data_IF_774994949634
#
_entry.id   IF_774994949634
#
_cell.length_a   1.000
_cell.length_b   1.000
_cell.length_c   1.000
_cell.angle_alpha   90.00
_cell.angle_beta   90.00
_cell.angle_gamma   90.00
#
_symmetry.space_group_name_H-M   'P 1'
#
loop_
_entity.id
_entity.type
_entity.pdbx_description
1 polymer ?
#
# COMPACT_ATOMS: atom_id res chain seq x y z
N UNK A 1 -15.45 -1.51 -8.09
CA UNK A 1 -16.79 -1.09 -8.89
C UNK A 1 -16.91 -2.33 -9.31
N UNK A 2 -16.29 -3.40 -9.86
CA UNK A 2 -16.25 -4.57 -11.02
C UNK A 2 -16.61 -5.95 -9.85
N UNK A 3 -16.11 -5.87 -8.45
CA UNK A 3 -16.60 -6.70 -7.99
C UNK A 3 -18.04 -6.19 -7.30
N UNK A 4 -18.73 -5.31 -7.19
CA UNK A 4 -20.12 -5.13 -6.87
C UNK A 4 -21.23 -5.50 -7.91
N UNK A 5 -20.41 -5.57 -9.20
CA UNK A 5 -21.41 -5.76 -10.27
C UNK A 5 -20.88 -7.41 -10.40
N UNK A 6 -20.11 -8.28 -10.12
CA UNK A 6 -19.73 -9.45 -9.96
C UNK A 6 -20.62 -10.30 -8.91
N UNK A 7 -20.83 -9.77 -7.96
CA UNK A 7 -21.59 -9.94 -6.24
C UNK A 7 -23.20 -9.75 -7.09
N UNK A 8 -23.68 -9.52 -8.33
CA UNK A 8 -24.96 -8.78 -8.46
C UNK A 8 -25.57 -7.64 -8.04
N UNK A 9 -24.46 -6.73 -7.38
CA UNK A 9 -25.48 -5.23 -6.74
C UNK A 9 -25.23 -4.33 -8.43
N UNK A 10 -26.18 -3.47 -8.68
CA UNK A 10 -26.41 -2.82 -9.52
C UNK A 10 -25.14 -1.13 -9.06
N UNK A 11 -24.32 -1.44 -9.62
CA UNK A 11 -23.07 -0.87 -9.69
C UNK A 11 -22.96 0.59 -10.34
N UNK A 12 -23.53 0.56 -11.70
CA UNK A 12 -23.56 1.75 -12.38
C UNK A 12 -24.71 3.06 -12.11
N UNK A 13 -25.92 2.00 -11.44
CA UNK A 13 -26.78 2.64 -10.63
C UNK A 13 -26.65 3.30 -9.15
N UNK A 14 -25.98 2.89 -8.48
CA UNK A 14 -26.04 3.07 -7.05
C UNK A 14 -24.28 3.48 -6.55
N UNK A 15 -23.88 3.19 -7.23
CA UNK A 15 -22.15 3.41 -7.08
C UNK A 15 -21.91 4.71 -7.87
N UNK A 16 -21.03 5.50 -6.96
CA UNK A 16 -20.32 6.83 -7.88
C UNK A 16 -18.96 6.88 -7.35
N UNK A 17 -17.86 7.12 -8.13
CA UNK A 17 -16.44 6.62 -7.99
C UNK A 17 -15.61 8.26 -8.12
N UNK A 18 -15.25 8.77 -6.89
CA UNK A 18 -14.46 9.93 -6.95
C UNK A 18 -12.80 9.96 -6.87
N UNK A 19 -12.54 9.83 -8.07
CA UNK A 19 -10.78 10.21 -8.01
C UNK A 19 -10.44 11.63 -9.17
N UNK A 20 -9.06 11.38 -9.08
CA UNK A 20 -8.50 12.41 -9.93
C UNK A 20 -9.61 12.92 -11.45
N UNK A 21 -10.28 13.99 -11.37
CA UNK A 21 -10.69 14.85 -12.55
C UNK A 21 -12.40 14.26 -12.33
N UNK A 22 -12.74 13.77 -11.31
CA UNK A 22 -14.02 13.35 -11.20
C UNK A 22 -14.88 14.32 -10.47
N UNK A 23 -16.12 14.24 -10.61
CA UNK A 23 -17.10 15.31 -9.68
C UNK A 23 -17.31 14.52 -8.10
N UNK A 24 -17.53 15.38 -7.65
CA UNK A 24 -17.65 15.37 -6.32
C UNK A 24 -18.64 14.83 -5.16
N UNK A 25 -19.73 15.63 -6.05
CA UNK A 25 -21.56 15.62 -5.68
C UNK A 25 -21.97 14.17 -6.80
N UNK A 26 -23.30 13.65 -5.90
CA UNK A 26 -23.42 12.61 -6.06
C UNK A 26 -25.23 11.78 -5.44
N UNK A 27 -26.02 11.94 -5.61
CA UNK A 27 -27.20 11.09 -4.87
C UNK A 27 -27.06 9.98 -4.88
N UNK A 28 -25.76 9.41 -5.24
CA UNK A 28 -25.70 7.82 -4.92
C UNK A 28 -25.63 7.69 -4.17
N UNK A 29 -26.12 6.02 -3.39
CA UNK A 29 -25.79 5.85 -1.97
C UNK A 29 -24.54 5.57 -1.56
N UNK A 30 -23.65 4.55 -2.93
CA UNK A 30 -22.12 4.57 -2.10
C UNK A 30 -21.24 5.21 -3.29
N UNK A 31 -20.45 5.84 -2.39
CA UNK A 31 -19.14 6.49 -2.72
C UNK A 31 -17.99 5.48 -3.02
N UNK A 32 -17.03 5.49 -3.78
CA UNK A 32 -16.08 4.41 -4.20
C UNK A 32 -15.32 5.81 -4.11
N UNK A 33 -14.51 6.32 -3.13
CA UNK A 33 -12.59 7.29 -3.62
C UNK A 33 -11.60 7.29 -2.83
N UNK A 34 -10.73 7.53 -3.17
CA UNK A 34 -9.13 7.63 -2.72
C UNK A 34 -9.17 8.58 -1.47
N UNK A 35 -8.95 8.72 -0.29
CA UNK A 35 -8.84 9.63 0.66
C UNK A 35 -7.77 11.12 0.26
N UNK A 36 -7.27 11.04 -1.40
CA UNK A 36 -6.54 12.41 -1.26
C UNK A 36 -7.38 13.31 -2.21
N UNK A 37 -8.89 12.53 -2.74
CA UNK A 37 -10.02 13.26 -3.15
C UNK A 37 -10.69 14.08 -2.20
N UNK A 38 -11.19 13.50 -1.29
CA UNK A 38 -12.13 14.13 -0.05
C UNK A 38 -11.53 14.72 0.95
N UNK A 39 -10.23 14.34 1.29
CA UNK A 39 -9.66 15.05 2.49
C UNK A 39 -10.18 16.52 2.93
N UNK A 40 -9.96 16.87 1.48
CA UNK A 40 -10.01 18.60 2.06
C UNK A 40 -11.47 19.15 2.07
N UNK A 41 -12.64 18.34 1.54
CA UNK A 41 -13.76 18.49 1.67
C UNK A 41 -14.55 19.41 2.85
N UNK A 42 -15.66 19.72 2.80
CA UNK A 42 -15.94 20.65 4.09
C UNK A 42 -17.00 19.61 4.58
N UNK A 43 -16.96 19.66 6.03
CA UNK A 43 -17.10 18.61 7.00
C UNK A 43 -18.94 18.53 6.42
N UNK A 44 -19.65 19.41 5.62
CA UNK A 44 -21.00 19.15 5.17
C UNK A 44 -21.08 18.75 4.15
N UNK A 45 -20.03 18.39 3.47
CA UNK A 45 -20.17 17.06 2.39
C UNK A 45 -20.39 15.78 3.03
N UNK A 46 -19.85 15.68 4.26
CA UNK A 46 -19.63 14.24 5.34
C UNK A 46 -20.82 13.92 5.86
N UNK A 47 -21.70 14.87 5.99
CA UNK A 47 -22.78 15.08 6.71
C UNK A 47 -23.65 13.71 6.81
N UNK A 48 -24.16 13.30 5.88
CA UNK A 48 -24.50 12.17 5.39
C UNK A 48 -24.85 10.46 5.40
N UNK A 49 -23.27 10.32 5.52
CA UNK A 49 -22.24 9.34 5.80
C UNK A 49 -23.17 8.85 6.90
N UNK A 50 -23.87 7.76 6.69
CA UNK A 50 -24.17 6.75 8.03
C UNK A 50 -23.09 5.32 7.95
N UNK A 51 -22.27 4.90 6.83
CA UNK A 51 -21.47 3.64 7.44
C UNK A 51 -19.80 4.26 6.37
N UNK A 52 -18.95 3.74 6.79
CA UNK A 52 -17.50 4.36 6.22
C UNK A 52 -16.99 3.32 6.53
N UNK A 53 -16.39 2.63 5.54
CA UNK A 53 -14.93 1.40 5.21
C UNK A 53 -14.37 1.54 4.47
N UNK A 54 -13.06 1.50 5.78
CA UNK A 54 -11.38 1.63 5.11
C UNK A 54 -10.83 0.60 5.20
N UNK A 55 -10.42 0.74 3.70
CA UNK A 55 -9.33 -0.35 3.40
C UNK A 55 -8.43 0.17 3.41
N UNK A 56 -7.42 -1.04 3.80
CA UNK A 56 -5.68 -1.25 4.29
C UNK A 56 -5.59 0.60 6.05
N UNK A 57 -6.94 0.05 6.32
CA UNK A 57 -6.97 0.68 7.84
C UNK A 57 -5.53 0.87 8.69
N UNK A 58 -4.49 0.27 8.54
CA UNK A 58 -3.20 0.68 9.55
C UNK A 58 -3.01 1.79 8.78
N UNK A 59 -3.15 2.20 7.80
CA UNK A 59 -2.78 4.14 7.21
C UNK A 59 -3.37 5.11 7.54
N UNK A 60 -3.97 4.77 8.74
CA UNK A 60 -5.26 5.79 9.09
C UNK A 60 -4.78 6.45 10.40
N UNK A 61 -3.20 6.12 10.76
CA UNK A 61 -2.67 7.14 11.68
C UNK A 61 -2.50 8.21 11.21
N UNK A 62 -2.39 8.61 9.82
CA UNK A 62 -2.01 9.63 9.05
C UNK A 62 -3.10 10.52 8.92
N UNK A 63 -2.46 11.92 9.78
CA UNK A 63 -3.62 13.35 10.05
C UNK A 63 -4.09 13.78 8.68
N UNK A 64 -4.19 13.35 7.78
CA UNK A 64 -4.87 13.47 6.53
C UNK A 64 -6.47 12.51 6.56
N UNK A 65 -6.06 11.24 7.16
CA UNK A 65 -7.20 10.16 6.92
C UNK A 65 -7.90 10.28 8.47
N UNK A 66 -7.06 10.73 9.44
CA UNK A 66 -7.96 11.15 10.70
C UNK A 66 -8.91 12.29 10.94
N UNK A 67 -8.33 13.35 9.64
CA UNK A 67 -9.27 14.56 9.47
C UNK A 67 -10.22 14.04 8.71
N UNK A 68 -10.49 12.92 7.69
CA UNK A 68 -11.53 12.48 7.55
C UNK A 68 -12.75 12.03 8.54
N UNK A 69 -11.88 10.96 9.24
CA UNK A 69 -12.81 10.44 10.56
C UNK A 69 -13.46 11.08 11.19
N UNK A 70 -12.63 12.51 11.72
CA UNK A 70 -13.35 13.70 12.59
C UNK A 70 -14.45 14.16 11.95
N UNK A 71 -14.53 14.00 10.45
CA UNK A 71 -15.30 14.70 9.58
C UNK A 71 -17.16 14.30 9.52
N UNK A 72 -16.96 12.80 10.04
CA UNK A 72 -17.87 11.55 9.70
C UNK A 72 -18.69 11.29 10.62
N UNK A 73 -19.07 12.85 11.09
CA UNK A 73 -19.98 13.38 12.80
C UNK A 73 -21.47 12.28 12.74
N UNK A 74 -21.90 11.61 12.19
CA UNK A 74 -23.14 10.99 11.67
C UNK A 74 -23.27 9.85 11.73
N UNK A 75 -21.78 9.68 10.61
CA UNK A 75 -21.53 8.36 10.86
C UNK A 75 -21.29 7.00 11.80
N UNK A 76 -22.44 6.11 12.03
CA UNK A 76 -22.98 5.02 12.60
C UNK A 76 -21.79 3.84 12.59
N UNK A 77 -21.78 3.54 10.92
CA UNK A 77 -20.94 2.31 11.04
C UNK A 77 -19.46 2.33 11.00
N UNK A 78 -18.63 2.38 11.73
CA UNK A 78 -17.11 2.37 10.92
C UNK A 78 -16.73 1.21 10.97
N UNK A 79 -16.11 0.73 9.82
CA UNK A 79 -15.32 -0.36 10.00
C UNK A 79 -14.24 -0.25 9.05
N UNK A 80 -13.04 -0.98 9.29
CA UNK A 80 -11.45 -0.68 9.24
C UNK A 80 -11.30 -2.29 8.79
N UNK A 81 -10.44 -2.62 7.15
CA UNK A 81 -9.84 -3.47 7.05
C UNK A 81 -8.38 -3.49 7.14
N UNK A 82 -8.01 -4.70 7.44
CA UNK A 82 -6.73 -4.46 7.37
C UNK A 82 -6.21 -6.19 7.45
N UNK A 83 -5.24 -6.06 6.70
CA UNK A 83 -4.22 -7.35 6.41
C UNK A 83 -2.73 -7.63 7.38
N UNK A 84 -2.51 -6.35 7.86
CA UNK A 84 -1.24 -5.90 8.66
C UNK A 84 -1.73 -4.97 9.48
N UNK A 85 -1.44 -5.38 10.77
CA UNK A 85 -1.68 -4.81 11.96
C UNK A 85 -0.10 -3.86 12.60
N UNK A 86 0.70 -3.19 12.55
CA UNK A 86 1.58 -2.89 13.00
C UNK A 86 1.66 -2.98 14.64
N UNK A 87 2.92 -3.65 15.38
CA UNK A 87 2.56 -4.29 16.65
C UNK A 87 2.76 -3.25 17.76
N UNK A 88 2.95 -1.74 17.28
CA UNK A 88 2.71 -0.58 18.29
C UNK A 88 1.57 -0.44 18.73
N UNK A 89 1.67 -0.27 20.36
CA UNK A 89 0.46 0.33 21.25
C UNK A 89 -0.15 1.49 20.69
N UNK A 90 0.49 2.17 20.43
CA UNK A 90 -0.06 3.53 20.24
C UNK A 90 -0.76 3.75 18.88
N UNK A 91 -0.51 3.15 17.56
CA UNK A 91 -1.04 3.21 16.48
C UNK A 91 -2.17 2.26 16.47
N UNK A 92 -2.24 1.17 17.24
CA UNK A 92 -3.13 0.15 17.96
C UNK A 92 -4.45 1.06 18.46
N UNK A 93 -3.97 2.03 19.25
CA UNK A 93 -5.14 2.99 20.29
C UNK A 93 -6.16 4.04 19.35
N UNK A 94 -5.27 4.41 18.88
CA UNK A 94 -5.63 5.35 17.52
C UNK A 94 -6.81 4.85 16.35
N UNK A 95 -6.29 3.21 16.25
CA UNK A 95 -7.14 2.65 15.06
C UNK A 95 -8.70 2.31 16.02
N UNK A 96 -8.69 1.91 17.17
CA UNK A 96 -9.71 1.50 18.10
C UNK A 96 -10.85 3.21 18.19
N UNK A 97 -9.55 4.09 18.35
CA UNK A 97 -10.30 5.22 18.09
C UNK A 97 -11.22 5.63 17.04
N UNK A 98 -10.79 5.38 16.35
CA UNK A 98 -11.61 5.50 14.62
C UNK A 98 -12.74 4.43 14.30
N UNK A 99 -12.38 3.09 14.63
CA UNK A 99 -12.95 2.55 13.74
C UNK A 99 -13.57 1.40 15.02
N UNK A 100 -13.51 1.39 16.41
CA UNK A 100 -13.64 0.28 17.68
C UNK A 100 -12.77 -1.24 17.37
N UNK A 101 -12.90 -1.81 18.24
CA UNK A 101 -12.39 -2.90 18.66
C UNK A 101 -11.46 -3.49 17.53
N UNK A 102 -10.38 -4.01 17.61
CA UNK A 102 -9.54 -4.50 16.70
C UNK A 102 -10.29 -6.45 16.65
N UNK A 103 -10.82 -6.67 15.83
CA UNK A 103 -11.21 -8.74 15.93
C UNK A 103 -10.19 -8.95 14.59
N UNK A 104 -9.42 -10.02 14.87
CA UNK A 104 -8.55 -11.15 14.10
C UNK A 104 -9.46 -12.09 13.82
N UNK A 105 -10.18 -12.12 12.47
CA UNK A 105 -10.79 -13.15 11.78
C UNK A 105 -9.88 -14.00 11.19
N UNK A 106 -8.86 -13.86 11.09
CA UNK A 106 -8.04 -15.09 10.90
C UNK A 106 -6.30 -14.94 10.63
N UNK A 107 -5.74 -16.02 10.98
CA UNK A 107 -4.53 -15.67 10.77
C UNK A 107 -3.78 -16.66 9.66
N UNK A 108 -2.49 -16.09 9.14
CA UNK A 108 -1.53 -16.14 7.98
C UNK A 108 -1.45 -17.63 8.16
N UNK A 109 -1.00 -18.47 9.07
CA UNK A 109 -0.96 -19.56 9.46
C UNK A 109 -1.66 -20.58 8.87
N UNK A 110 -3.01 -20.13 9.86
CA UNK A 110 -4.72 -21.18 9.33
C UNK A 110 -4.78 -20.80 7.98
N UNK A 111 -4.56 -19.56 6.96
CA UNK A 111 -4.94 -20.00 5.54
C UNK A 111 -4.16 -20.25 5.01
N UNK A 112 -2.64 -20.75 5.56
CA UNK A 112 -1.51 -21.62 4.85
C UNK A 112 -1.86 -23.01 5.21
N UNK A 113 -2.35 -23.58 6.16
CA UNK A 113 -2.62 -24.66 6.76
C UNK A 113 -3.85 -24.96 5.84
N UNK A 114 -5.03 -24.27 5.50
CA UNK A 114 -6.03 -24.85 5.30
C UNK A 114 -5.95 -24.62 3.30
N UNK A 115 -4.65 -24.22 3.02
CA UNK A 115 -4.01 -24.17 1.14
C UNK A 115 -4.72 -22.92 0.77
N UNK A 116 -5.58 -22.26 1.65
CA UNK A 116 -6.05 -20.76 1.06
C UNK A 116 -4.82 -19.38 0.80
N UNK A 117 -3.67 -20.30 1.16
CA UNK A 117 -2.89 -19.04 0.77
C UNK A 117 -1.39 -19.73 0.42
N UNK A 118 -0.93 -19.38 -0.62
CA UNK A 118 0.85 -19.99 -0.83
C UNK A 118 1.36 -20.21 0.21
N UNK A 119 2.37 -21.56 0.13
CA UNK A 119 3.72 -21.28 1.06
C UNK A 119 4.67 -20.47 0.46
N UNK A 120 5.18 -19.31 1.58
CA UNK A 120 6.01 -18.02 1.35
C UNK A 120 7.25 -18.52 1.69
N UNK A 121 8.54 -18.47 0.91
CA UNK A 121 9.84 -18.78 1.48
C UNK A 121 10.22 -17.40 1.45
N UNK A 122 11.02 -16.84 2.26
CA UNK A 122 11.57 -15.83 2.36
C UNK A 122 12.98 -15.72 2.39
N UNK A 123 14.03 -15.36 1.32
CA UNK A 123 15.54 -15.70 1.33
C UNK A 123 16.15 -13.90 1.65
N UNK A 124 16.63 -13.69 2.36
CA UNK A 124 17.47 -12.81 2.69
C UNK A 124 18.84 -12.79 1.97
N UNK A 125 19.31 -11.59 0.49
CA UNK A 125 20.31 -12.12 -0.02
C UNK A 125 20.90 -10.52 0.61
N UNK A 126 22.26 -10.75 1.27
CA UNK A 126 22.91 -9.80 2.20
C UNK A 126 24.51 -9.44 1.32
N UNK A 127 24.25 -8.27 0.24
CA UNK A 127 25.18 -7.71 -0.33
C UNK A 127 25.84 -6.97 0.59
N UNK A 128 27.29 -7.29 0.82
CA UNK A 128 28.31 -6.69 1.62
C UNK A 128 29.19 -5.39 0.41
N UNK A 129 28.90 -4.45 0.56
CA UNK A 129 30.12 -3.29 -0.13
C UNK A 129 31.37 -3.73 0.54
N UNK A 130 32.16 -3.14 -0.15
CA UNK A 130 34.32 -3.33 0.14
C UNK A 130 34.57 -2.10 1.28
N UNK A 131 35.17 -1.99 1.99
CA UNK A 131 36.00 -1.19 3.48
C UNK A 131 35.80 -0.01 2.51
N UNK A 132 36.42 0.50 1.33
CA UNK A 132 36.46 1.90 0.80
C UNK A 132 35.14 2.54 0.52
N UNK A 133 33.93 1.73 0.17
CA UNK A 133 32.95 1.99 -0.16
C UNK A 133 31.97 2.38 1.09
N UNK A 134 32.26 1.68 1.40
CA UNK A 134 31.46 2.32 3.36
C UNK A 134 32.01 3.34 3.70
N UNK A 135 33.23 3.40 3.93
CA UNK A 135 33.86 4.61 4.10
C UNK A 135 33.18 5.96 3.65
N UNK A 136 33.12 5.91 2.59
CA UNK A 136 33.14 6.95 1.32
C UNK A 136 31.39 7.48 1.83
N UNK A 137 30.67 6.20 1.78
CA UNK A 137 29.23 6.58 2.84
C UNK A 137 28.63 7.08 3.82
N UNK A 138 30.21 6.61 5.05
CA UNK A 138 29.78 7.27 6.01
C UNK A 138 29.10 8.82 6.48
N UNK A 139 29.50 9.55 5.87
CA UNK A 139 28.65 10.80 6.04
C UNK A 139 28.00 11.49 4.81
N UNK A 140 27.76 10.60 3.92
CA UNK A 140 27.19 11.18 2.86
C UNK A 140 24.81 10.86 3.23
N UNK A 141 24.46 11.75 3.16
CA UNK A 141 22.90 11.67 2.97
C UNK A 141 21.95 10.38 2.64
N UNK A 142 21.14 10.69 2.47
CA UNK A 142 20.33 9.09 2.84
C UNK A 142 20.23 9.55 1.11
N UNK A 143 19.93 10.20 0.59
CA UNK A 143 19.65 10.56 -0.93
C UNK A 143 21.22 10.28 -1.60
N UNK A 144 22.12 10.77 -1.70
CA UNK A 144 23.11 10.35 -1.79
C UNK A 144 24.05 8.90 -1.88
N UNK A 145 23.49 8.11 -0.82
CA UNK A 145 23.63 6.73 -0.53
C UNK A 145 22.86 6.02 -1.21
N UNK A 146 21.40 6.38 -1.53
CA UNK A 146 20.62 5.50 -2.34
C UNK A 146 21.26 5.83 -3.87
N UNK A 147 21.34 6.90 -4.12
CA UNK A 147 22.15 7.12 -5.62
C UNK A 147 23.17 6.48 -6.18
N UNK A 148 24.28 6.43 -5.01
CA UNK A 148 25.08 5.00 -5.14
C UNK A 148 24.65 3.55 -5.38
N UNK A 149 23.56 3.38 -4.40
CA UNK A 149 23.23 2.28 -4.30
C UNK A 149 22.14 1.32 -6.03
N UNK A 150 21.81 2.15 -6.63
CA UNK A 150 20.92 2.00 -7.75
C UNK A 150 21.69 1.99 -8.67
N UNK A 151 22.66 3.28 -8.86
CA UNK A 151 23.70 3.26 -9.94
C UNK A 151 24.83 2.15 -9.89
N UNK A 152 25.31 1.70 -9.10
CA UNK A 152 26.11 0.57 -8.51
C UNK A 152 26.22 -0.74 -9.80
N UNK A 153 27.37 -0.62 -10.27
CA UNK A 153 27.00 -1.45 -11.51
C UNK A 153 27.37 -3.05 -11.23
N UNK A 154 28.00 -3.38 -10.01
CA UNK A 154 28.18 -5.04 -9.57
C UNK A 154 27.09 -5.17 -9.15
N UNK A 155 26.49 -4.29 -8.14
CA UNK A 155 25.28 -4.61 -7.56
C UNK A 155 23.78 -5.06 -8.52
N UNK A 156 24.10 -4.06 -9.75
CA UNK A 156 22.86 -4.03 -10.38
C UNK A 156 23.24 -5.33 -11.72
N UNK A 157 24.38 -6.01 -12.14
CA UNK A 157 25.11 -7.27 -12.46
C UNK A 157 24.63 -8.45 -11.87
N UNK A 158 24.80 -8.40 -10.52
CA UNK A 158 24.45 -9.37 -9.79
C UNK A 158 22.61 -9.67 -9.43
N UNK A 159 21.80 -8.08 -9.49
CA UNK A 159 20.71 -8.60 -9.64
C UNK A 159 20.23 -9.25 -10.92
N UNK A 160 20.92 -8.72 -12.20
CA UNK A 160 20.12 -9.06 -13.05
C UNK A 160 21.02 -10.70 -13.28
N UNK A 161 21.19 -10.98 -12.80
CA UNK A 161 22.15 -12.42 -13.13
C UNK A 161 20.70 -13.40 -12.03
N UNK A 162 21.18 -12.87 -11.23
CA UNK A 162 19.96 -13.41 -10.01
C UNK A 162 18.54 -13.46 -11.06
N UNK A 163 18.32 -12.39 -11.25
CA UNK A 163 16.78 -12.63 -12.25
C UNK A 163 16.95 -13.41 -13.03
N UNK A 164 17.56 -13.69 -14.00
CA UNK A 164 17.93 -14.47 -15.08
C UNK A 164 18.10 -16.01 -14.57
N UNK A 165 18.46 -16.04 -13.18
CA UNK A 165 18.85 -17.65 -12.91
C UNK A 165 17.83 -18.46 -12.70
N UNK A 166 16.37 -17.08 -11.93
CA UNK A 166 15.15 -17.91 -11.49
C UNK A 166 14.15 -18.20 -12.53
N UNK A 167 13.68 -19.77 -12.30
CA UNK A 167 12.64 -20.33 -13.03
C UNK A 167 11.42 -19.63 -12.88
N UNK A 168 10.73 -19.55 -13.86
CA UNK A 168 9.05 -19.59 -13.59
C UNK A 168 9.03 -18.03 -13.72
N UNK A 169 7.84 -17.66 -13.63
CA UNK A 169 7.85 -16.38 -13.78
C UNK A 169 8.42 -15.42 -12.58
N UNK A 170 8.83 -14.19 -12.56
CA UNK A 170 9.90 -13.57 -12.13
C UNK A 170 9.08 -12.21 -11.80
N UNK A 171 8.82 -11.69 -10.62
CA UNK A 171 8.57 -10.19 -10.46
C UNK A 171 10.15 -9.56 -9.65
N UNK A 172 10.24 -8.53 -10.52
CA UNK A 172 11.51 -7.79 -10.09
C UNK A 172 10.72 -6.69 -9.41
N UNK A 173 11.03 -6.03 -8.20
CA UNK A 173 10.35 -5.26 -7.73
C UNK A 173 10.96 -4.22 -7.55
N UNK A 174 11.26 -2.67 -8.13
CA UNK A 174 12.33 -1.69 -7.54
C UNK A 174 11.00 -0.41 -7.00
N UNK A 175 12.01 0.97 -6.58
CA UNK A 175 11.24 2.36 -6.28
C UNK A 175 11.36 3.03 -7.31
N UNK A 176 12.68 3.38 -7.87
CA UNK A 176 12.83 4.05 -8.16
C UNK A 176 13.02 4.02 -10.06
N UNK A 177 11.83 4.03 -10.74
CA UNK A 177 11.37 4.00 -12.03
C UNK A 177 12.88 4.03 -13.30
N UNK A 178 13.20 5.57 -13.15
CA UNK A 178 13.92 5.98 -14.38
C UNK A 178 15.40 5.66 -13.74
N UNK A 179 15.94 6.11 -12.59
CA UNK A 179 17.28 5.39 -12.06
C UNK A 179 17.35 4.44 -11.83
N UNK A 180 16.65 3.04 -11.93
CA UNK A 180 17.16 1.67 -11.70
C UNK A 180 16.28 1.17 -11.92
N UNK A 181 14.88 1.51 -12.13
CA UNK A 181 13.80 0.16 -13.09
C UNK A 181 14.04 -0.10 -14.74
N UNK A 182 14.42 0.95 -15.04
CA UNK A 182 15.28 1.42 -16.55
C UNK A 182 16.35 0.64 -16.78
N UNK A 183 17.56 0.89 -16.17
CA UNK A 183 18.45 0.68 -16.25
C UNK A 183 18.89 -1.68 -15.85
N UNK A 184 17.83 -2.00 -15.08
CA UNK A 184 17.68 -3.17 -14.67
C UNK A 184 16.91 -3.72 -15.95
N UNK A 185 15.93 -3.30 -16.44
CA UNK A 185 14.97 -3.50 -17.55
C UNK A 185 16.18 -4.42 -19.12
N UNK A 186 16.86 -3.23 -19.25
CA UNK A 186 17.81 -2.77 -20.42
C UNK A 186 18.67 -4.42 -20.27
N UNK A 187 19.43 -4.20 -18.84
CA UNK A 187 20.35 -4.99 -18.32
C UNK A 187 19.72 -6.33 -18.66
N UNK A 188 18.70 -6.85 -18.27
CA UNK A 188 17.87 -8.37 -18.70
C UNK A 188 18.09 -8.68 -19.54
N UNK A 189 16.93 -7.74 -20.33
CA UNK A 189 16.67 -7.89 -22.40
C UNK A 189 17.91 -7.39 -22.99
N UNK A 190 18.67 -7.40 -22.91
CA UNK A 190 20.14 -7.67 -23.52
C UNK A 190 20.83 -8.68 -23.25
N UNK A 191 20.19 -10.30 -23.69
CA UNK A 191 20.84 -11.29 -23.67
C UNK A 191 21.88 -11.58 -24.60
#
# INVERSE_FOLDING_TARGET
>A
FKDFKDYGYNSERNVHRIYQGHEKETNKRVIITTWQSVYNLPKTWFKDFGMVIGDEAHLFKAVSLTKIMTKLLKCKYRIGLTGTLDGTKTHKLVLEGLFGTVNKVVSTSELQESGKLAALKIICLILKHDKNASHMLKDKTYQEEMDYLVSNEKRNKYIRNLTLSLQGNTLCLFQFVEKHGKILKELIEDK
#
